data_IF_176043526279
#
_entry.id   IF_176043526279
#
_cell.length_a   1.000
_cell.length_b   1.000
_cell.length_c   1.000
_cell.angle_alpha   90.00
_cell.angle_beta   90.00
_cell.angle_gamma   90.00
#
_symmetry.space_group_name_H-M   'P 1'
#
loop_
_entity.id
_entity.type
_entity.pdbx_description
1 polymer ?
#
# COMPACT_ATOMS: atom_id res chain seq x y z
N UNK A 1 14.85 2.71 11.40
CA UNK A 1 14.73 0.63 11.83
C UNK A 1 13.10 1.23 11.41
N UNK A 2 12.65 -0.49 10.97
CA UNK A 2 11.36 -0.81 10.37
C UNK A 2 10.31 -1.06 11.50
N UNK A 3 9.14 -0.08 11.36
CA UNK A 3 8.44 0.10 12.60
C UNK A 3 6.87 -0.49 12.42
N UNK A 4 6.60 -1.54 12.54
CA UNK A 4 5.15 -1.62 12.26
C UNK A 4 4.02 -1.24 13.30
N UNK A 5 4.36 -0.11 13.71
CA UNK A 5 3.28 0.64 14.61
C UNK A 5 3.50 2.32 14.08
N UNK A 6 4.76 2.29 13.16
CA UNK A 6 4.49 3.94 12.74
C UNK A 6 3.53 4.63 11.93
N UNK A 7 2.88 5.68 12.00
CA UNK A 7 1.74 5.93 10.93
C UNK A 7 2.18 5.44 9.32
N UNK A 8 0.69 5.17 8.90
CA UNK A 8 1.10 5.90 7.45
C UNK A 8 1.05 7.17 6.76
N UNK A 9 1.67 7.53 5.96
CA UNK A 9 2.30 8.79 5.67
C UNK A 9 2.03 8.45 4.27
N UNK A 10 1.02 9.63 3.39
CA UNK A 10 0.70 9.68 2.07
C UNK A 10 1.63 9.89 1.23
N UNK A 11 1.85 9.52 0.50
CA UNK A 11 2.77 9.45 -0.75
C UNK A 11 4.70 9.90 0.16
N UNK A 12 4.49 9.00 1.04
CA UNK A 12 5.67 9.12 1.82
C UNK A 12 6.41 8.31 2.41
N UNK A 13 5.55 6.91 3.34
CA UNK A 13 6.12 6.00 4.13
C UNK A 13 5.39 5.18 4.84
N UNK A 14 5.54 3.48 5.00
CA UNK A 14 5.15 2.73 5.79
C UNK A 14 6.19 2.63 6.79
N UNK A 15 5.86 1.88 7.82
CA UNK A 15 7.30 1.42 8.87
C UNK A 15 8.41 2.19 8.62
N UNK A 16 8.53 3.32 8.52
CA UNK A 16 9.75 4.31 8.51
C UNK A 16 10.47 4.17 7.50
N UNK A 17 9.85 3.81 6.27
CA UNK A 17 10.17 3.19 4.74
C UNK A 17 9.58 4.32 3.80
N UNK A 18 11.08 4.74 3.23
CA UNK A 18 10.32 6.56 2.44
C UNK A 18 10.66 6.19 1.05
N UNK A 19 9.53 6.66 0.22
CA UNK A 19 9.22 5.86 -0.89
C UNK A 19 10.35 7.34 -1.40
N UNK A 20 11.08 7.10 -2.88
CA UNK A 20 11.96 7.65 -3.75
C UNK A 20 13.81 7.48 -2.72
N UNK A 21 13.25 7.15 -1.53
CA UNK A 21 14.92 6.59 -1.05
C UNK A 21 15.03 4.79 -1.48
N UNK A 22 16.59 4.76 -1.47
CA UNK A 22 17.09 3.84 -2.08
C UNK A 22 16.90 2.62 -0.79
N UNK A 23 16.79 1.44 -1.25
CA UNK A 23 16.62 -0.24 -0.78
C UNK A 23 17.61 0.00 0.42
N UNK A 24 19.19 0.09 -0.15
CA UNK A 24 19.92 0.12 0.88
C UNK A 24 20.18 0.65 1.96
N UNK A 25 19.35 1.79 2.16
CA UNK A 25 19.47 2.18 3.69
C UNK A 25 19.14 1.56 4.59
N UNK A 26 17.97 0.12 4.05
CA UNK A 26 17.26 -0.59 5.18
C UNK A 26 17.65 -1.77 4.96
N UNK A 27 18.84 -2.38 4.65
CA UNK A 27 18.93 -3.65 4.10
C UNK A 27 19.85 -4.44 5.27
N UNK A 28 20.38 -3.51 5.96
CA UNK A 28 21.47 -3.72 7.27
C UNK A 28 20.33 -3.77 8.41
N UNK A 29 19.10 -3.25 8.44
CA UNK A 29 17.92 -3.74 9.78
C UNK A 29 17.07 -4.75 9.36
N UNK A 30 17.06 -4.54 7.84
CA UNK A 30 15.66 -5.57 7.65
C UNK A 30 16.79 -7.43 8.04
N UNK A 31 18.30 -7.33 7.34
CA UNK A 31 18.61 -8.71 7.74
C UNK A 31 19.02 -8.69 8.86
N UNK A 32 19.04 -8.06 9.95
CA UNK A 32 20.04 -8.30 10.95
C UNK A 32 18.44 -8.53 12.33
N UNK A 33 17.37 -7.64 11.73
CA UNK A 33 16.40 -7.67 12.84
C UNK A 33 14.98 -8.52 12.38
N UNK A 34 15.19 -8.92 10.80
CA UNK A 34 13.40 -9.15 10.42
C UNK A 34 13.98 -10.42 9.49
N UNK A 35 12.27 -11.37 9.73
CA UNK A 35 12.77 -11.98 8.54
C UNK A 35 12.41 -12.03 7.54
N UNK A 36 12.92 -11.81 5.82
CA UNK A 36 13.43 -10.96 4.72
C UNK A 36 12.84 -12.20 3.80
N UNK A 37 11.63 -11.79 3.28
CA UNK A 37 11.77 -12.51 1.22
C UNK A 37 12.30 -12.05 0.51
N UNK A 38 12.85 -12.17 -0.54
CA UNK A 38 13.51 -11.52 -1.55
C UNK A 38 12.76 -12.17 -2.78
N UNK A 39 12.47 -11.46 -3.66
CA UNK A 39 11.88 -12.00 -5.59
C UNK A 39 11.85 -10.54 -6.28
N UNK A 40 12.33 -11.19 -7.43
CA UNK A 40 12.18 -10.49 -8.76
C UNK A 40 10.52 -10.49 -8.76
N UNK A 41 9.86 -9.79 -9.79
CA UNK A 41 8.78 -9.96 -10.50
C UNK A 41 9.01 -9.12 -11.86
N UNK A 42 7.91 -9.24 -13.13
CA UNK A 42 7.66 -8.05 -14.23
C UNK A 42 6.40 -8.21 -14.00
N UNK A 43 6.58 -6.79 -14.68
CA UNK A 43 5.32 -5.84 -15.49
C UNK A 43 4.66 -6.47 -16.92
N UNK A 44 3.65 -6.26 -17.02
CA UNK A 44 2.72 -6.50 -18.28
C UNK A 44 4.26 -6.13 -19.78
N UNK A 45 5.18 -5.22 -19.26
CA UNK A 45 5.74 -4.30 -20.20
C UNK A 45 7.04 -5.02 -20.07
N UNK A 46 7.12 -5.87 -19.67
CA UNK A 46 8.33 -6.56 -19.34
C UNK A 46 9.49 -5.86 -18.25
N UNK A 47 8.73 -5.02 -17.82
CA UNK A 47 10.16 -3.84 -16.62
C UNK A 47 9.76 -4.81 -15.24
N UNK A 48 11.55 -5.19 -15.06
CA UNK A 48 11.73 -6.04 -13.74
C UNK A 48 11.50 -4.89 -12.88
N UNK A 49 11.05 -5.09 -11.43
CA UNK A 49 11.29 -4.91 -10.62
C UNK A 49 11.50 -6.08 -9.27
N UNK A 50 11.91 -5.51 -8.31
CA UNK A 50 12.18 -6.24 -6.97
C UNK A 50 11.42 -5.79 -5.57
N UNK A 51 10.72 -6.92 -5.35
CA UNK A 51 9.92 -6.56 -4.17
C UNK A 51 10.81 -7.34 -2.88
N UNK A 52 10.85 -6.44 -1.60
CA UNK A 52 11.20 -7.01 -0.52
C UNK A 52 9.84 -7.44 0.66
N UNK A 53 9.51 -8.73 1.23
CA UNK A 53 8.67 -8.92 2.04
C UNK A 53 9.14 -9.02 3.40
N UNK A 54 8.41 -7.87 4.70
CA UNK A 54 9.55 -7.99 5.80
C UNK A 54 8.45 -8.59 6.71
N UNK A 55 8.57 -9.23 7.06
CA UNK A 55 8.13 -10.55 8.48
C UNK A 55 6.69 -11.07 7.95
N UNK A 56 6.45 -10.54 6.38
CA UNK A 56 5.26 -11.38 6.19
C UNK A 56 4.33 -10.11 6.39
N UNK A 57 4.55 -8.69 6.73
CA UNK A 57 3.70 -7.97 7.06
C UNK A 57 3.90 -6.65 6.54
N UNK A 58 5.49 -6.17 5.68
CA UNK A 58 5.26 -5.19 5.11
C UNK A 58 6.20 -5.20 3.65
N UNK A 59 5.50 -4.98 2.46
CA UNK A 59 6.27 -5.29 1.25
C UNK A 59 6.57 -3.80 0.46
N UNK A 60 7.69 -3.75 0.23
CA UNK A 60 8.78 -2.76 -0.21
C UNK A 60 9.15 -3.23 -1.43
N UNK A 61 8.35 -2.69 -2.68
CA UNK A 61 8.69 -2.92 -4.18
C UNK A 61 9.70 -1.71 -4.66
N UNK A 62 10.79 -2.36 -5.58
CA UNK A 62 11.73 -1.19 -6.23
C UNK A 62 12.19 -1.17 -7.14
N UNK A 63 12.24 -0.86 -7.68
CA UNK A 63 12.97 -0.80 -9.15
C UNK A 63 14.44 -0.89 -9.21
N UNK A 64 14.92 -2.04 -10.42
CA UNK A 64 16.23 -2.36 -10.14
C UNK A 64 17.34 -1.98 -9.71
N UNK A 65 17.57 -0.61 -9.55
CA UNK A 65 18.00 0.21 -9.42
C UNK A 65 17.81 0.43 -7.25
N UNK A 66 17.28 0.20 -7.13
CA UNK A 66 17.16 -0.16 -5.68
C UNK A 66 15.97 1.08 -5.89
N UNK A 67 15.98 1.89 -6.03
CA UNK A 67 14.60 2.93 -5.74
C UNK A 67 13.21 2.67 -5.62
N UNK A 68 13.03 2.90 -4.34
CA UNK A 68 11.50 2.87 -3.45
C UNK A 68 10.56 3.29 -4.12
N UNK A 69 9.64 2.54 -4.74
CA UNK A 69 8.09 3.05 -5.62
C UNK A 69 7.13 2.72 -5.11
N UNK A 70 7.22 2.16 -3.88
CA UNK A 70 5.59 1.39 -3.07
C UNK A 70 6.36 0.93 -2.03
N UNK A 71 5.78 1.26 -1.11
CA UNK A 71 5.55 0.64 0.21
C UNK A 71 4.24 0.00 1.07
N UNK A 72 4.16 -1.86 1.46
CA UNK A 72 2.97 -1.54 1.24
C UNK A 72 2.69 -2.45 2.53
N UNK A 73 1.35 -2.91 3.34
CA UNK A 73 1.29 -3.34 4.78
C UNK A 73 0.08 -4.66 4.53
N UNK A 74 -0.34 -5.12 5.47
CA UNK A 74 -1.66 -6.27 5.63
C UNK A 74 -2.05 -6.13 7.14
N UNK A 75 -2.78 -6.72 7.63
CA UNK A 75 -3.44 -6.99 9.01
C UNK A 75 -3.07 -6.94 10.05
N UNK A 76 -1.96 -7.14 9.93
CA UNK A 76 -1.10 -7.46 11.35
C UNK A 76 -0.19 -6.21 11.50
N UNK A 77 -0.22 -5.24 10.38
CA UNK A 77 0.30 -4.45 10.72
C UNK A 77 -0.31 -2.89 11.94
N UNK A 78 -0.15 -2.26 12.21
CA UNK A 78 -0.33 -1.45 13.24
C UNK A 78 -0.84 0.22 13.71
N UNK A 79 0.36 0.61 12.75
CA UNK A 79 -0.11 2.26 12.57
C UNK A 79 -0.86 2.56 11.35
N UNK A 80 -1.68 3.96 11.37
CA UNK A 80 -2.42 3.97 10.91
C UNK A 80 -2.41 5.15 9.89
N UNK A 81 -3.12 4.96 8.99
CA UNK A 81 -3.54 6.59 8.10
C UNK A 81 -4.46 7.13 8.40
N UNK A 82 -4.19 8.83 8.27
CA UNK A 82 -5.17 9.89 8.68
C UNK A 82 -5.80 9.85 10.46
N UNK A 83 -4.76 9.24 11.46
CA UNK A 83 -5.05 8.56 12.84
C UNK A 83 -6.32 7.56 12.72
N UNK A 84 -7.05 7.09 11.45
CA UNK A 84 -8.14 6.31 11.82
C UNK A 84 -8.42 5.41 10.63
N UNK A 85 -7.95 5.21 9.60
CA UNK A 85 -7.85 3.67 9.04
C UNK A 85 -6.68 3.32 9.13
N UNK A 86 -7.10 1.48 9.42
CA UNK A 86 -6.18 0.95 9.65
C UNK A 86 -6.46 -0.19 8.84
N UNK A 87 -5.51 -1.14 8.88
CA UNK A 87 -5.93 -2.42 7.65
C UNK A 87 -6.57 -3.24 8.61
N UNK A 88 -7.48 -4.24 7.86
CA UNK A 88 -8.63 -5.45 8.54
C UNK A 88 -9.72 -4.43 8.84
N UNK A 89 -10.18 -2.92 8.61
CA UNK A 89 -11.30 -2.35 8.39
C UNK A 89 -12.28 -2.82 7.49
N UNK A 90 -13.45 -2.92 8.19
CA UNK A 90 -14.81 -3.32 6.82
C UNK A 90 -14.99 -1.82 6.00
N UNK A 91 -15.16 -2.41 4.72
CA UNK A 91 -15.31 -1.15 3.94
C UNK A 91 -16.36 -0.06 4.19
N UNK A 92 -18.15 -0.29 5.13
CA UNK A 92 -18.74 0.27 5.92
C UNK A 92 -18.20 1.28 6.87
N UNK A 93 -16.88 0.65 7.31
CA UNK A 93 -16.14 1.75 8.60
C UNK A 93 -15.23 2.71 7.67
N UNK A 94 -14.49 1.94 6.86
CA UNK A 94 -13.96 3.30 5.44
C UNK A 94 -14.92 4.11 5.08
N UNK A 95 -16.00 3.85 4.40
CA UNK A 95 -16.95 4.88 4.03
C UNK A 95 -17.63 5.95 5.06
N UNK A 96 -17.72 5.30 5.87
CA UNK A 96 -17.76 6.35 7.15
C UNK A 96 -16.50 7.45 8.07
N UNK A 97 -15.54 7.05 7.50
CA UNK A 97 -14.33 7.72 8.13
C UNK A 97 -13.86 8.31 6.96
N UNK A 98 -14.34 8.63 5.83
CA UNK A 98 -13.78 9.38 5.05
C UNK A 98 -14.88 10.13 3.97
N UNK A 99 -14.54 11.17 3.41
CA UNK A 99 -15.15 11.85 2.68
C UNK A 99 -15.94 11.76 1.43
N UNK A 100 -15.25 10.68 0.70
CA UNK A 100 -15.06 10.18 -0.67
C UNK A 100 -14.34 8.86 -0.72
N UNK A 101 -14.67 7.80 -1.56
CA UNK A 101 -14.46 6.73 -2.35
C UNK A 101 -13.83 6.52 -3.52
N UNK A 102 -13.08 5.91 -4.23
CA UNK A 102 -13.25 5.93 -5.75
C UNK A 102 -12.40 4.83 -6.27
N UNK A 103 -12.81 3.55 -7.00
CA UNK A 103 -11.68 2.78 -7.57
C UNK A 103 -11.17 2.91 -8.75
N UNK A 104 -9.71 2.87 -8.38
CA UNK A 104 -8.78 3.02 -9.51
C UNK A 104 -8.27 1.77 -9.39
N UNK A 105 -7.90 1.02 -10.71
CA UNK A 105 -6.68 -0.27 -10.53
C UNK A 105 -6.89 -0.80 -9.94
N UNK A 106 -8.32 -1.18 -9.31
CA UNK A 106 -8.06 -2.43 -8.56
C UNK A 106 -8.11 -2.20 -6.62
N UNK A 107 -8.06 -1.00 -6.77
CA UNK A 107 -7.47 -0.07 -4.97
C UNK A 107 -8.37 1.20 -5.05
N UNK A 108 -8.81 1.18 -3.89
CA UNK A 108 -9.69 2.32 -3.25
C UNK A 108 -9.10 3.82 -2.86
N UNK A 109 -9.00 4.98 -3.70
CA UNK A 109 -8.45 6.32 -3.42
C UNK A 109 -9.36 6.95 -2.62
N UNK A 110 -8.92 7.28 -1.08
CA UNK A 110 -9.78 8.33 -0.43
C UNK A 110 -9.49 9.18 -0.58
N UNK A 111 -10.83 10.16 -0.14
CA UNK A 111 -10.14 11.58 -0.24
C UNK A 111 -9.12 12.06 -1.43
N UNK A 112 -9.60 11.68 -2.50
CA UNK A 112 -8.88 12.59 -3.58
C UNK A 112 -7.13 12.46 -3.42
N UNK A 113 -6.77 11.32 -2.10
CA UNK A 113 -5.24 11.41 -1.95
C UNK A 113 -5.08 10.14 -2.33
N UNK A 114 -4.04 10.76 -3.66
CA UNK A 114 -3.05 10.32 -4.61
C UNK A 114 -1.72 9.45 -4.44
N UNK A 115 -1.63 9.49 -2.98
CA UNK A 115 -0.56 8.83 -2.06
C UNK A 115 -0.98 7.53 -1.45
N UNK A 116 -1.72 7.69 -1.05
CA UNK A 116 -2.38 6.44 -0.56
C UNK A 116 -3.49 5.40 -1.50
N UNK A 117 -3.44 4.59 -0.72
CA UNK A 117 -4.51 3.37 -1.68
C UNK A 117 -5.08 2.37 -0.54
N UNK A 118 -6.28 1.70 -0.62
CA UNK A 118 -6.08 0.52 -0.33
C UNK A 118 -6.87 -0.79 -1.18
N UNK A 119 -5.96 -1.66 -1.07
CA UNK A 119 -6.17 -2.72 -1.97
C UNK A 119 -7.17 -3.39 -2.09
N UNK A 120 -8.05 -3.46 -2.87
CA UNK A 120 -9.35 -4.61 -2.86
C UNK A 120 -9.16 -6.07 -2.96
N UNK A 121 -9.46 -6.68 -2.14
CA UNK A 121 -9.20 -8.09 -2.47
C UNK A 121 -10.13 -8.99 -3.59
N UNK A 122 -9.54 -9.83 -4.56
CA UNK A 122 -9.77 -10.80 -5.17
C UNK A 122 -11.36 -11.00 -5.24
N UNK A 123 -12.89 -11.34 -5.71
CA UNK A 123 -12.43 -10.96 -7.12
C UNK A 123 -12.50 -9.37 -7.34
N UNK A 124 -12.55 -8.49 -6.37
CA UNK A 124 -13.19 -7.10 -6.53
C UNK A 124 -11.86 -6.25 -7.12
N UNK A 125 -10.63 -6.63 -7.28
CA UNK A 125 -10.19 -6.07 -7.63
C UNK A 125 -10.01 -5.97 -9.21
N UNK A 126 -10.64 -6.56 -9.86
CA UNK A 126 -11.00 -6.74 -11.10
C UNK A 126 -12.59 -6.52 -11.69
N UNK A 127 -13.22 -6.98 -11.15
CA UNK A 127 -14.52 -6.63 -11.56
C UNK A 127 -15.42 -5.67 -10.87
N UNK A 128 -15.13 -4.55 -9.81
CA UNK A 128 -15.20 -3.59 -9.46
C UNK A 128 -15.20 -2.95 -9.89
N UNK A 129 -16.12 -1.50 -10.53
CA UNK A 129 -15.60 0.02 -11.48
C UNK A 129 -16.53 0.99 -10.51
N UNK A 130 -17.09 0.42 -9.47
CA UNK A 130 -17.89 1.46 -8.61
C UNK A 130 -17.81 1.17 -6.72
N UNK A 131 -17.57 1.88 -5.83
CA UNK A 131 -17.93 1.62 -4.37
C UNK A 131 -18.91 0.66 -4.06
N UNK A 132 -20.05 0.99 -4.68
CA UNK A 132 -21.75 0.61 -4.56
C UNK A 132 -21.63 -0.73 -5.29
N UNK A 133 -20.56 -1.43 -5.68
CA UNK A 133 -20.46 -2.93 -6.04
C UNK A 133 -19.62 -3.69 -5.24
N UNK A 134 -18.92 -2.72 -4.00
CA UNK A 134 -17.79 -3.35 -2.80
C UNK A 134 -18.94 -3.74 -1.18
N UNK A 135 -18.80 -5.02 -1.16
CA UNK A 135 -19.98 -5.42 0.11
C UNK A 135 -19.35 -4.40 0.94
N UNK A 136 -20.41 -4.48 1.94
CA UNK A 136 -19.80 -3.60 2.98
C UNK A 136 -19.34 -3.77 4.42
N UNK A 137 -19.63 -5.16 4.04
CA UNK A 137 -18.89 -6.17 5.37
C UNK A 137 -17.49 -7.06 4.76
N UNK A 138 -17.35 -6.42 3.32
CA UNK A 138 -16.29 -7.00 2.72
C UNK A 138 -14.71 -6.38 3.82
N UNK A 139 -14.00 -7.25 4.69
CA UNK A 139 -12.88 -6.64 5.34
C UNK A 139 -11.40 -6.25 4.32
N UNK A 140 -10.97 -5.20 4.15
CA UNK A 140 -9.78 -4.46 3.56
C UNK A 140 -8.69 -4.82 4.23
N UNK A 141 -7.59 -5.87 4.13
CA UNK A 141 -6.51 -6.08 4.68
C UNK A 141 -5.06 -5.44 4.35
N UNK A 142 -5.09 -4.54 2.97
CA UNK A 142 -3.92 -4.04 2.41
C UNK A 142 -4.18 -2.97 2.20
N UNK A 143 -2.99 -2.12 2.75
CA UNK A 143 -2.91 -0.85 2.44
C UNK A 143 -1.42 -0.19 1.93
N UNK A 144 -1.57 0.62 0.57
CA UNK A 144 -0.29 1.24 0.46
C UNK A 144 0.08 2.39 -0.01
N UNK A 145 1.01 3.08 0.24
CA UNK A 145 1.71 4.40 -0.07
C UNK A 145 2.27 3.68 -1.88
N UNK A 146 1.80 5.03 -2.46
CA UNK A 146 3.20 5.19 -4.09
C UNK A 146 2.63 6.55 -4.31
N UNK A 147 3.70 6.77 -5.59
CA UNK A 147 2.89 8.30 -6.47
C UNK A 147 2.00 7.53 -7.36
N UNK A 148 0.39 8.35 -7.25
CA UNK A 148 -0.86 7.86 -7.96
C UNK A 148 -1.19 9.05 -8.52
N UNK A 149 -0.39 10.08 -8.72
CA UNK A 149 -0.89 11.20 -9.28
C UNK A 149 -1.51 11.25 -10.71
N UNK A 150 -0.93 10.50 -11.76
CA UNK A 150 -1.26 10.54 -12.91
C UNK A 150 -2.69 9.57 -13.03
N UNK A 151 -3.16 9.17 -11.50
CA UNK A 151 -4.81 8.69 -12.03
C UNK A 151 -5.43 9.78 -11.85
N UNK A 152 -4.94 11.02 -11.49
CA UNK A 152 -5.93 12.28 -10.90
C UNK A 152 -6.66 12.96 -12.15
N UNK A 153 -8.15 12.31 -12.43
CA UNK A 153 -8.90 13.16 -13.80
C UNK A 153 -8.03 14.39 -14.15
N UNK A 154 -8.35 14.82 -15.15
CA UNK A 154 -8.10 16.09 -15.96
C UNK A 154 -9.32 16.86 -15.75
N UNK A 155 -8.86 18.00 -15.28
CA UNK A 155 -10.37 18.82 -14.79
C UNK A 155 -10.80 19.41 -16.51
#
# INVERSE_FOLDING_TARGET
MIDINADIISNKSIGNVVLGENVDRYLNDMYSNHTVRFFDYFLPDDEKRMAYVVDEIITIATLSNGLIISVGCNEKYKGRYMNSLCTGMRMSDVIKLTNEQRIFNGCIIVNDDFGFSIELPTPYDEIADGIEQVPLDLVLKEMRVADYHSWKPKK
#
